data_IF_958172381239
#
_entry.id   IF_958172381239
#
_cell.length_a   1.000
_cell.length_b   1.000
_cell.length_c   1.000
_cell.angle_alpha   90.00
_cell.angle_beta   90.00
_cell.angle_gamma   90.00
#
_symmetry.space_group_name_H-M   'P 1'
#
loop_
_entity.id
_entity.type
_entity.pdbx_description
1 polymer ?
#
# COMPACT_ATOMS: atom_id res chain seq x y z
N UNK A 1 -4.71 -3.41 10.85
CA UNK A 1 -3.22 -2.32 10.62
C UNK A 1 -4.13 -1.75 11.88
N UNK A 2 -3.52 -1.14 12.83
CA UNK A 2 -3.95 -0.17 13.68
C UNK A 2 -4.49 1.21 13.85
N UNK A 3 -5.32 1.41 12.78
CA UNK A 3 -5.98 3.02 12.19
C UNK A 3 -6.91 2.96 13.33
N UNK A 4 -7.03 3.78 13.95
CA UNK A 4 -8.45 4.13 14.94
C UNK A 4 -10.06 4.42 14.13
N UNK A 5 -10.53 4.25 14.01
CA UNK A 5 -11.85 4.68 13.56
C UNK A 5 -12.75 4.47 12.68
N UNK A 6 -12.01 3.63 11.49
CA UNK A 6 -11.82 3.15 10.55
C UNK A 6 -11.17 1.37 10.42
N UNK A 7 -11.84 0.68 8.93
CA UNK A 7 -11.00 -0.35 8.87
C UNK A 7 -10.76 -0.59 7.64
N UNK A 8 -9.18 -1.17 7.58
CA UNK A 8 -8.53 -1.41 6.58
C UNK A 8 -8.91 -2.61 6.10
N UNK A 9 -8.96 -2.94 4.84
CA UNK A 9 -9.11 -3.90 3.86
C UNK A 9 -8.49 -4.00 2.54
N UNK A 10 -7.64 -5.44 2.11
CA UNK A 10 -6.66 -5.56 1.22
C UNK A 10 -7.70 -5.37 0.04
N UNK A 11 -7.69 -4.93 -0.92
CA UNK A 11 -8.31 -4.30 -2.38
C UNK A 11 -8.06 -5.30 -3.65
N UNK A 12 -6.49 -5.05 -3.70
CA UNK A 12 -5.98 -5.62 -5.28
C UNK A 12 -4.58 -5.37 -5.11
N UNK A 13 -4.13 -6.13 -5.78
CA UNK A 13 -2.69 -5.95 -6.17
C UNK A 13 -2.45 -5.90 -7.93
N UNK A 14 -2.16 -4.79 -8.40
CA UNK A 14 -1.70 -4.54 -9.71
C UNK A 14 0.19 -4.30 -10.19
N UNK A 15 0.06 -4.84 -11.09
CA UNK A 15 1.54 -4.85 -11.92
C UNK A 15 1.78 -4.27 -12.99
N UNK A 16 2.65 -2.80 -13.00
CA UNK A 16 3.19 -2.06 -14.03
C UNK A 16 4.09 -1.49 -14.61
N UNK A 17 4.37 -0.71 -15.33
CA UNK A 17 5.33 0.19 -15.51
C UNK A 17 5.63 1.31 -14.58
N UNK A 18 3.93 2.13 -13.93
CA UNK A 18 3.89 3.51 -13.23
C UNK A 18 2.16 2.61 -12.01
N UNK A 19 2.19 3.82 -11.64
CA UNK A 19 1.22 3.92 -10.23
C UNK A 19 1.14 5.47 -10.04
N UNK A 20 0.63 5.86 -9.81
CA UNK A 20 -1.22 5.53 -10.66
C UNK A 20 -1.10 5.56 -11.76
N UNK A 21 -1.29 4.40 -13.23
CA UNK A 21 -1.57 4.37 -14.41
C UNK A 21 -2.15 5.31 -14.98
N UNK A 22 -3.40 6.14 -14.56
CA UNK A 22 -3.58 7.11 -15.40
C UNK A 22 -3.57 8.61 -14.76
N UNK A 23 -1.99 8.59 -13.62
CA UNK A 23 -1.82 9.66 -13.37
C UNK A 23 -1.02 10.21 -14.27
N UNK A 24 -1.24 11.80 -14.85
CA UNK A 24 -0.58 12.72 -15.31
C UNK A 24 0.90 13.00 -14.51
N UNK A 25 0.49 14.09 -12.98
CA UNK A 25 1.57 14.47 -12.67
C UNK A 25 2.24 14.02 -11.31
N UNK A 26 1.51 13.29 -10.73
CA UNK A 26 2.36 12.24 -9.83
C UNK A 26 2.32 10.74 -9.76
N UNK A 27 3.46 10.42 -10.35
CA UNK A 27 3.10 8.64 -10.16
C UNK A 27 4.50 8.30 -9.67
N UNK A 28 4.64 6.49 -9.44
CA UNK A 28 5.86 5.84 -9.35
C UNK A 28 5.88 5.76 -10.72
N UNK A 29 7.05 5.65 -11.38
CA UNK A 29 7.18 4.81 -13.07
C UNK A 29 8.81 3.60 -12.14
N UNK A 30 8.26 2.72 -12.52
CA UNK A 30 9.29 1.17 -12.42
C UNK A 30 10.84 1.94 -12.94
N UNK A 31 11.43 1.43 -11.76
CA UNK A 31 12.77 1.14 -12.57
C UNK A 31 13.67 0.51 -13.73
N UNK A 32 14.77 0.85 -13.74
CA UNK A 32 15.20 -0.09 -14.71
C UNK A 32 15.30 -1.70 -14.36
N UNK A 33 14.83 -2.20 -15.18
CA UNK A 33 14.68 -3.86 -14.90
C UNK A 33 14.00 -4.32 -14.03
N UNK A 34 13.07 -3.37 -13.40
CA UNK A 34 11.48 -3.48 -12.57
C UNK A 34 10.38 -3.46 -12.96
N UNK A 35 9.29 -3.69 -12.32
CA UNK A 35 8.10 -3.33 -12.49
C UNK A 35 7.26 -2.69 -11.11
N UNK A 36 6.85 -1.87 -10.72
CA UNK A 36 5.96 -1.41 -10.15
C UNK A 36 4.39 -2.33 -9.52
N UNK A 37 4.94 -2.97 -8.42
CA UNK A 37 3.86 -3.83 -7.66
C UNK A 37 3.09 -2.99 -6.99
N UNK A 38 1.78 -2.12 -7.19
CA UNK A 38 1.10 -1.70 -5.72
C UNK A 38 -0.30 -2.31 -5.79
N UNK A 39 -0.21 -2.52 -4.24
CA UNK A 39 -0.89 -3.44 -3.32
C UNK A 39 -1.94 -2.50 -2.69
N UNK A 40 -3.16 -2.37 -3.28
CA UNK A 40 -4.31 -1.26 -2.60
C UNK A 40 -4.89 -1.85 -1.41
N UNK A 41 -5.75 -1.11 -0.66
CA UNK A 41 -5.99 -1.06 0.51
C UNK A 41 -7.61 -0.41 0.49
N UNK A 42 -8.84 -1.07 0.86
CA UNK A 42 -9.81 0.18 1.40
C UNK A 42 -10.01 0.92 2.55
N UNK A 43 -9.71 2.04 2.87
CA UNK A 43 -10.07 2.48 4.44
C UNK A 43 -11.48 3.07 4.30
N UNK A 44 -12.41 2.16 4.98
CA UNK A 44 -13.61 2.47 4.99
C UNK A 44 -13.76 3.28 6.76
N UNK A 45 -14.06 4.67 6.70
CA UNK A 45 -14.52 5.04 7.89
C UNK A 45 -16.00 4.95 8.46
N UNK A 46 -16.00 3.74 9.82
CA UNK A 46 -16.90 3.29 10.22
C UNK A 46 -17.76 4.52 11.34
N UNK A 47 -17.28 5.14 11.37
CA UNK A 47 -17.94 6.28 12.24
C UNK A 47 -18.54 6.90 12.14
N UNK A 48 -18.70 8.12 12.48
CA UNK A 48 -20.02 9.23 12.47
C UNK A 48 -19.37 10.36 12.35
N UNK A 49 -17.80 10.84 12.44
CA UNK A 49 -17.21 12.22 12.53
C UNK A 49 -16.18 11.75 10.97
N UNK A 50 -15.77 12.90 10.79
CA UNK A 50 -14.62 12.84 9.75
C UNK A 50 -13.26 12.57 10.02
N UNK A 51 -12.42 11.62 9.51
CA UNK A 51 -11.20 10.63 9.67
C UNK A 51 -10.39 11.39 9.15
N UNK A 52 -9.02 12.36 9.82
CA UNK A 52 -8.14 12.10 9.42
C UNK A 52 -6.93 11.72 9.56
N UNK A 53 -6.24 10.80 8.40
CA UNK A 53 -4.88 10.10 8.60
C UNK A 53 -4.04 10.86 9.44
N UNK A 54 -3.55 9.78 10.14
CA UNK A 54 -2.27 10.31 10.81
C UNK A 54 -1.21 9.42 10.72
N UNK A 55 -0.98 8.25 10.06
CA UNK A 55 -0.35 7.56 9.57
C UNK A 55 0.86 7.45 10.12
N UNK A 56 2.07 8.87 10.23
CA UNK A 56 3.13 8.80 10.71
C UNK A 56 2.97 8.27 12.05
N UNK A 57 2.07 8.04 12.92
CA UNK A 57 2.34 7.55 14.18
C UNK A 57 2.26 6.34 14.14
N UNK A 58 1.78 5.90 13.21
CA UNK A 58 1.24 4.49 12.76
C UNK A 58 2.18 2.85 12.64
N UNK A 59 3.76 3.96 12.79
CA UNK A 59 4.98 3.35 12.32
C UNK A 59 4.76 1.72 11.63
N UNK A 60 4.45 1.81 10.35
CA UNK A 60 3.70 0.55 9.69
C UNK A 60 4.56 0.53 8.44
N UNK A 61 5.47 -0.37 8.98
CA UNK A 61 6.12 -1.58 7.43
C UNK A 61 5.23 -1.82 6.45
N UNK A 62 5.79 -2.42 5.49
CA UNK A 62 5.72 -3.43 4.78
C UNK A 62 6.37 -4.15 3.58
N UNK A 63 6.88 -5.85 3.90
CA UNK A 63 7.50 -6.23 2.90
C UNK A 63 6.48 -7.51 2.08
N UNK A 64 6.94 -6.88 1.02
CA UNK A 64 6.42 -8.13 -0.79
C UNK A 64 7.39 -9.39 -0.56
N UNK A 65 7.01 -10.36 -0.73
CA UNK A 65 7.99 -11.51 -1.23
C UNK A 65 7.03 -11.64 -2.24
N UNK A 66 7.77 -11.84 -3.41
CA UNK A 66 7.37 -12.71 -4.62
C UNK A 66 9.06 -12.83 -5.49
N UNK A 67 7.83 -14.13 -6.17
CA UNK A 67 9.31 -14.80 -6.75
C UNK A 67 10.08 -15.30 -5.03
N UNK A 68 11.49 -15.20 -6.07
CA UNK A 68 12.94 -15.88 -4.70
C UNK A 68 13.29 -14.26 -3.80
N UNK A 69 12.58 -12.84 -3.88
CA UNK A 69 12.60 -12.28 -3.65
C UNK A 69 11.99 -11.02 -2.49
N UNK A 70 12.74 -10.67 -1.22
CA UNK A 70 11.72 -9.77 -0.61
C UNK A 70 11.80 -8.40 -0.56
N UNK A 71 10.89 -7.28 -0.85
CA UNK A 71 11.00 -6.01 -1.48
C UNK A 71 10.26 -5.47 0.07
N UNK A 72 11.22 -4.72 0.37
CA UNK A 72 10.60 -3.29 1.15
C UNK A 72 9.90 -2.33 0.29
N UNK A 73 8.52 -1.82 0.97
CA UNK A 73 7.88 -0.64 0.32
C UNK A 73 8.31 0.27 -0.01
N UNK A 74 8.27 1.00 -1.10
CA UNK A 74 8.89 2.52 -2.00
C UNK A 74 8.12 3.24 -0.79
N UNK A 75 8.47 4.07 -0.13
CA UNK A 75 8.26 5.34 0.17
C UNK A 75 8.23 6.21 -0.81
N UNK A 76 6.88 7.28 -0.98
CA UNK A 76 6.33 7.69 -2.31
C UNK A 76 6.20 8.90 -1.82
N UNK A 77 5.90 10.11 -2.86
CA UNK A 77 5.28 11.41 -2.34
C UNK A 77 3.54 11.27 -3.12
N UNK A 78 2.88 10.32 -3.48
CA UNK A 78 1.53 9.81 -3.51
C UNK A 78 1.07 10.12 -2.27
N UNK A 79 -0.67 10.92 -2.46
CA UNK A 79 -1.03 11.28 -1.44
C UNK A 79 -1.97 9.90 -0.88
N UNK A 80 -1.73 9.04 -1.74
CA UNK A 80 -2.60 7.59 -0.98
C UNK A 80 -1.69 6.99 -0.65
N UNK A 81 -0.08 6.83 -0.78
CA UNK A 81 1.10 6.03 0.70
C UNK A 81 0.43 5.63 1.77
N UNK A 82 0.26 4.32 1.60
CA UNK A 82 -0.30 3.87 3.28
C UNK A 82 0.46 3.84 4.06
N UNK A 83 1.87 4.22 3.80
CA UNK A 83 2.56 4.03 4.46
C UNK A 83 3.47 5.95 4.85
N UNK A 84 2.55 6.84 4.10
CA UNK A 84 2.83 8.18 4.68
C UNK A 84 1.53 9.14 4.45
N UNK A 85 0.74 8.91 4.93
CA UNK A 85 -1.19 9.27 4.66
C UNK A 85 -0.87 9.94 5.77
N UNK A 86 -0.63 11.24 5.14
CA UNK A 86 -1.24 12.89 6.03
C UNK A 86 -1.84 13.45 5.43
N UNK A 87 -2.78 13.89 6.33
CA UNK A 87 -3.96 14.88 6.15
C UNK A 87 -4.76 14.21 5.92
N UNK A 88 -4.77 13.02 4.94
CA UNK A 88 -5.89 12.52 4.51
C UNK A 88 -7.38 12.55 4.89
N UNK A 89 -8.59 12.94 4.28
CA UNK A 89 -9.99 12.70 5.05
C UNK A 89 -10.91 11.93 4.46
N UNK A 90 -11.55 11.59 5.56
CA UNK A 90 -12.49 10.53 4.79
C UNK A 90 -14.10 10.65 5.45
N UNK A 91 -14.86 11.33 5.46
CA UNK A 91 -16.35 11.36 5.72
C UNK A 91 -16.59 10.13 6.31
N UNK A 92 -17.44 10.63 7.08
CA UNK A 92 -18.04 9.56 7.89
C UNK A 92 -19.00 8.46 6.50
N UNK A 93 -18.72 7.06 6.69
CA UNK A 93 -19.08 6.43 5.86
C UNK A 93 -18.72 6.06 4.16
N UNK A 94 -17.65 7.82 3.75
CA UNK A 94 -16.95 6.72 3.47
C UNK A 94 -15.57 5.89 2.82
N UNK A 95 -15.50 5.70 1.62
CA UNK A 95 -14.60 4.69 1.67
C UNK A 95 -12.65 5.65 0.85
N UNK A 96 -11.51 5.19 1.27
CA UNK A 96 -10.40 5.49 0.16
C UNK A 96 -9.41 4.74 0.45
N UNK A 97 -9.09 4.85 -1.19
CA UNK A 97 -8.26 3.79 -1.53
C UNK A 97 -6.37 4.08 -1.30
N UNK A 98 -6.09 3.24 -0.54
CA UNK A 98 -4.27 3.63 -0.02
C UNK A 98 -3.90 2.83 -0.91
N UNK A 99 -2.32 2.64 -1.19
CA UNK A 99 -1.53 2.03 -1.52
C UNK A 99 -0.36 1.97 -1.00
N UNK A 100 0.71 0.41 -1.07
CA UNK A 100 1.70 0.54 -0.65
C UNK A 100 2.66 0.08 -2.36
N UNK A 101 3.76 0.88 -2.45
CA UNK A 101 3.96 0.38 -3.77
C UNK A 101 5.72 -0.36 -3.53
N UNK A 102 6.14 -0.95 -4.58
CA UNK A 102 7.39 -1.76 -4.72
C UNK A 102 7.94 -2.05 -6.28
N UNK A 103 9.00 -1.68 -6.11
CA UNK A 103 10.59 -1.65 -7.20
C UNK A 103 10.53 -3.34 -6.95
N UNK A 104 9.85 -3.82 -8.06
CA UNK A 104 10.11 -5.95 -8.09
C UNK A 104 11.13 -5.95 -9.21
N UNK A 105 11.78 -6.96 -9.25
CA UNK A 105 12.56 -7.23 -10.89
C UNK A 105 11.21 -7.76 -11.08
N UNK A 106 11.58 -7.49 -12.83
CA UNK A 106 10.49 -7.99 -13.85
C UNK A 106 10.44 -9.44 -13.57
N UNK A 107 11.48 -10.55 -13.38
CA UNK A 107 11.09 -11.74 -13.08
C UNK A 107 10.35 -12.22 -12.08
N UNK A 108 10.30 -11.41 -10.77
CA UNK A 108 9.90 -11.69 -9.73
C UNK A 108 8.20 -11.01 -9.86
N UNK A 109 8.15 -10.13 -10.74
CA UNK A 109 6.88 -9.55 -10.57
C UNK A 109 6.02 -10.61 -11.33
N UNK A 110 6.48 -11.46 -12.27
CA UNK A 110 5.39 -12.25 -13.30
C UNK A 110 5.42 -13.31 -11.96
N UNK A 111 5.79 -13.51 -11.00
CA UNK A 111 6.04 -14.54 -10.47
C UNK A 111 4.24 -14.75 -9.28
N UNK A 112 3.83 -15.80 -9.42
CA UNK A 112 2.28 -16.11 -8.59
C UNK A 112 2.90 -16.28 -7.16
N UNK A 113 1.66 -16.10 -6.63
CA UNK A 113 1.74 -15.96 -4.67
C UNK A 113 2.54 -15.32 -4.59
N UNK A 114 2.56 -14.26 -4.59
CA UNK A 114 2.83 -12.61 -3.46
C UNK A 114 2.40 -12.91 -2.23
N UNK A 115 3.27 -12.54 -1.26
CA UNK A 115 2.60 -12.36 -0.06
C UNK A 115 2.95 -11.13 0.40
N UNK A 116 2.30 -10.81 1.01
CA UNK A 116 2.61 -8.91 1.91
C UNK A 116 2.18 -9.48 3.43
N UNK A 117 3.35 -8.82 3.41
CA UNK A 117 4.07 -8.55 5.14
C UNK A 117 3.71 -7.38 5.85
N UNK A 118 2.81 -7.55 6.95
CA UNK A 118 2.97 -6.08 7.87
C UNK A 118 3.13 -6.08 8.94
N UNK A 119 4.20 -5.07 9.20
CA UNK A 119 4.41 -4.82 10.76
C UNK A 119 4.09 -3.64 11.08
N UNK A 120 4.42 -3.47 12.07
CA UNK A 120 4.56 -2.65 13.42
C UNK A 120 5.50 -2.27 14.01
N UNK A 121 6.38 -1.70 13.72
CA UNK A 121 7.77 -1.79 14.41
C UNK A 121 8.58 -2.63 13.57
N UNK A 122 9.30 -3.64 14.36
CA UNK A 122 9.49 -4.91 14.21
C UNK A 122 8.62 -6.02 13.90
N UNK A 123 7.83 -6.01 14.69
CA UNK A 123 6.64 -7.37 15.17
C UNK A 123 5.68 -7.31 14.14
N UNK A 124 5.77 -8.67 13.52
CA UNK A 124 4.68 -9.11 11.93
C UNK A 124 3.16 -9.22 13.01
N UNK A 125 2.35 -8.45 12.39
CA UNK A 125 0.97 -8.22 12.96
C UNK A 125 0.19 -9.10 11.79
N UNK A 126 0.87 -8.82 10.54
CA UNK A 126 -0.46 -9.85 9.67
C UNK A 126 0.24 -10.05 8.48
N UNK A 127 0.01 -11.44 7.73
CA UNK A 127 0.15 -11.52 6.56
C UNK A 127 -0.93 -11.54 5.33
N UNK A 128 -0.80 -11.50 3.96
CA UNK A 128 -2.02 -11.31 2.99
C UNK A 128 -1.43 -11.92 2.13
N UNK A 129 -2.41 -12.86 1.46
CA UNK A 129 -2.25 -13.46 0.21
C UNK A 129 -2.38 -12.95 -0.56
N UNK A 130 -1.60 -12.37 -2.01
CA UNK A 130 -2.27 -11.56 -2.51
C UNK A 130 -2.43 -12.33 -4.05
N UNK A 131 -3.23 -11.96 -5.21
CA UNK A 131 -3.95 -12.24 -6.47
C UNK A 131 -3.22 -12.03 -7.24
#
# INVERSE_FOLDING_TARGET
MGLSGVTVSYKKVSVGNRYPTDAYAVCVPADSGCKVVAVEFTIKNTGSAVYTATTKSANVTMKLSAGSGTYTQYKSMLKNDICNLDKATINAGEEYTAAAVFQVSTTDAGASGMKLEVLSGTQQVETINLQ
#
